data_IF_664236658754
#
_entry.id   IF_664236658754
#
_cell.length_a   1.000
_cell.length_b   1.000
_cell.length_c   1.000
_cell.angle_alpha   90.00
_cell.angle_beta   90.00
_cell.angle_gamma   90.00
#
_symmetry.space_group_name_H-M   'P 1'
#
loop_
_entity.id
_entity.type
_entity.pdbx_description
1 polymer ?
#
# COMPACT_ATOMS: atom_id res chain seq x y z
N UNK A 1 -9.58 -1.27 -13.30
CA UNK A 1 -8.46 -0.32 -12.19
C UNK A 1 -7.57 0.42 -12.36
N UNK A 2 -6.52 -0.13 -12.68
CA UNK A 2 -5.56 0.31 -13.06
C UNK A 2 -5.37 1.64 -14.34
N UNK A 3 -6.70 1.44 -15.12
CA UNK A 3 -7.21 2.12 -16.09
C UNK A 3 -7.53 3.45 -15.79
N UNK A 4 -8.62 3.11 -14.72
CA UNK A 4 -9.17 4.42 -13.74
C UNK A 4 -8.18 5.35 -12.78
N UNK A 5 -7.19 5.33 -12.60
CA UNK A 5 -6.52 5.67 -12.14
C UNK A 5 -5.38 6.62 -12.90
N UNK A 6 -5.39 5.88 -14.04
CA UNK A 6 -4.63 6.64 -15.20
C UNK A 6 -5.67 7.49 -15.67
N UNK A 7 -6.68 7.43 -16.15
CA UNK A 7 -7.46 8.37 -16.77
C UNK A 7 -7.80 9.64 -16.10
N UNK A 8 -7.86 9.70 -14.62
CA UNK A 8 -7.89 10.50 -13.75
C UNK A 8 -6.53 11.28 -13.42
N UNK A 9 -5.92 10.87 -13.81
CA UNK A 9 -4.25 11.33 -13.61
C UNK A 9 -3.67 11.58 -14.95
N UNK A 10 -3.92 11.31 -15.92
CA UNK A 10 -4.27 11.81 -17.36
C UNK A 10 -4.73 13.59 -17.21
N UNK A 11 -6.27 13.27 -16.77
CA UNK A 11 -7.47 14.77 -16.51
C UNK A 11 -6.55 15.82 -15.85
N UNK A 12 -6.03 14.77 -14.95
CA UNK A 12 -5.14 16.21 -13.71
C UNK A 12 -4.03 16.81 -14.58
N UNK A 13 -3.32 16.09 -15.57
CA UNK A 13 -2.72 16.49 -16.55
C UNK A 13 -2.54 17.40 -17.51
N UNK A 14 -3.53 16.91 -17.94
CA UNK A 14 -4.37 17.85 -19.31
C UNK A 14 -4.63 19.16 -18.79
N UNK A 15 -5.75 19.16 -17.45
CA UNK A 15 -6.01 20.52 -16.75
C UNK A 15 -4.58 21.90 -16.51
N UNK A 16 -3.72 20.82 -15.64
CA UNK A 16 -2.63 21.65 -15.22
C UNK A 16 -1.71 21.77 -16.45
N UNK A 17 -1.38 20.97 -17.43
CA UNK A 17 -0.69 21.75 -18.93
C UNK A 17 0.78 20.66 -18.15
N UNK A 18 0.54 20.03 -17.44
CA UNK A 18 2.16 19.33 -16.51
C UNK A 18 1.82 18.18 -16.15
N UNK A 19 2.78 17.33 -16.47
CA UNK A 19 2.80 15.67 -15.97
C UNK A 19 2.80 15.67 -14.58
N UNK A 20 1.44 14.97 -13.99
CA UNK A 20 1.39 14.44 -12.80
C UNK A 20 1.62 12.91 -12.16
N UNK A 21 1.89 12.57 -11.36
CA UNK A 21 2.18 11.20 -10.35
C UNK A 21 1.21 11.38 -9.33
N UNK A 22 0.85 10.19 -9.31
CA UNK A 22 0.00 9.69 -7.74
C UNK A 22 0.37 8.63 -7.09
N UNK A 23 0.58 9.01 -5.87
CA UNK A 23 1.05 8.22 -5.24
C UNK A 23 -0.11 7.86 -3.98
N UNK A 24 0.88 6.68 -2.89
CA UNK A 24 -0.33 6.56 -1.87
C UNK A 24 0.11 6.90 -0.64
N UNK A 25 -0.68 7.07 -0.01
CA UNK A 25 -0.58 7.76 1.41
C UNK A 25 1.08 7.02 1.83
N UNK A 26 1.53 5.88 1.83
CA UNK A 26 3.11 5.58 1.85
C UNK A 26 4.31 5.95 0.76
N UNK A 27 3.43 6.83 -0.38
CA UNK A 27 4.73 7.70 -0.96
C UNK A 27 4.99 6.42 -2.66
N UNK A 28 4.16 5.45 -2.39
CA UNK A 28 3.99 4.23 -3.73
C UNK A 28 3.47 4.69 -4.91
N UNK A 29 4.43 4.76 -5.54
CA UNK A 29 3.62 5.38 -7.03
C UNK A 29 2.26 4.56 -7.34
N UNK A 30 1.13 4.49 -7.78
CA UNK A 30 0.09 3.97 -8.46
C UNK A 30 0.05 4.34 -9.86
N UNK A 31 0.46 5.47 -10.51
CA UNK A 31 0.28 6.06 -11.66
C UNK A 31 0.79 7.13 -12.01
N UNK A 32 1.10 7.60 -13.09
CA UNK A 32 1.61 8.59 -13.90
C UNK A 32 0.98 8.97 -15.55
N UNK A 33 0.70 10.33 -15.20
CA UNK A 33 0.17 10.95 -16.08
C UNK A 33 1.56 11.83 -17.39
N UNK A 34 1.45 11.14 -18.81
CA UNK A 34 2.28 12.30 -19.52
C UNK A 34 1.28 13.37 -20.44
N UNK A 35 2.12 14.75 -20.32
CA UNK A 35 1.14 15.16 -21.02
C UNK A 35 2.02 15.11 -22.37
N UNK A 36 1.23 14.67 -23.73
CA UNK A 36 1.59 14.76 -25.08
C UNK A 36 2.15 16.81 -25.59
N UNK A 37 2.90 17.21 -24.74
CA UNK A 37 2.99 18.31 -25.04
C UNK A 37 4.91 18.67 -25.94
N UNK A 38 4.46 17.62 -26.89
CA UNK A 38 5.96 18.34 -27.80
C UNK A 38 7.16 17.68 -26.98
N UNK A 39 7.88 17.19 -28.10
CA UNK A 39 9.43 16.72 -28.51
C UNK A 39 10.22 16.67 -27.46
N UNK A 40 10.88 15.53 -27.62
CA UNK A 40 11.84 15.19 -26.42
C UNK A 40 11.97 15.23 -25.04
N UNK A 41 11.92 14.18 -24.19
CA UNK A 41 11.73 13.83 -22.93
C UNK A 41 12.75 14.88 -22.32
N UNK A 42 12.21 15.98 -21.81
CA UNK A 42 12.75 16.70 -21.14
C UNK A 42 13.44 16.42 -20.01
N UNK A 43 14.79 16.07 -19.92
CA UNK A 43 15.69 15.62 -19.04
C UNK A 43 15.73 16.36 -17.99
N UNK A 44 15.30 17.29 -17.80
CA UNK A 44 15.34 18.34 -16.68
C UNK A 44 14.09 17.92 -16.26
N UNK A 45 13.46 17.59 -16.79
CA UNK A 45 11.70 17.25 -15.90
C UNK A 45 11.95 16.14 -15.10
N UNK A 46 13.04 15.56 -14.61
CA UNK A 46 13.41 14.75 -14.36
C UNK A 46 14.18 14.83 -13.37
N UNK A 47 14.37 15.55 -11.89
CA UNK A 47 14.25 15.63 -11.23
C UNK A 47 15.39 13.98 -10.16
N UNK A 48 16.18 14.12 -9.68
CA UNK A 48 16.65 13.01 -9.17
C UNK A 48 15.20 12.26 -7.95
N UNK A 49 14.79 13.06 -7.51
CA UNK A 49 13.73 12.31 -6.55
C UNK A 49 12.14 11.80 -7.08
N UNK A 50 12.23 13.08 -8.61
CA UNK A 50 11.44 12.42 -9.12
C UNK A 50 11.51 10.72 -9.92
N UNK A 51 13.04 10.80 -10.86
CA UNK A 51 13.21 9.69 -11.60
C UNK A 51 13.35 8.44 -10.97
N UNK A 52 14.04 8.62 -9.51
CA UNK A 52 13.93 7.57 -8.63
C UNK A 52 12.62 7.25 -8.04
N UNK A 53 11.36 7.94 -7.56
CA UNK A 53 10.12 7.58 -7.20
C UNK A 53 9.31 6.96 -8.41
N UNK A 54 9.13 7.18 -9.37
CA UNK A 54 9.37 6.73 -11.33
C UNK A 54 9.96 5.07 -11.72
N UNK A 55 11.33 5.02 -11.22
CA UNK A 55 12.18 3.50 -11.63
C UNK A 55 11.51 2.76 -10.37
N UNK A 56 11.62 3.05 -9.07
CA UNK A 56 12.13 2.06 -7.85
C UNK A 56 10.21 1.98 -7.66
N UNK A 57 9.52 2.84 -8.32
CA UNK A 57 7.83 2.63 -7.74
C UNK A 57 7.24 3.02 -5.94
N UNK A 58 8.30 3.82 -5.23
CA UNK A 58 8.59 3.86 -4.19
C UNK A 58 9.94 5.58 -3.84
N UNK A 59 9.40 5.81 -2.78
CA UNK A 59 10.05 7.53 -2.20
C UNK A 59 10.40 6.78 -1.06
N UNK A 60 12.26 7.29 -1.01
CA UNK A 60 12.74 6.92 0.56
C UNK A 60 11.67 7.42 1.50
N UNK A 61 12.22 6.65 3.03
CA UNK A 61 11.24 7.73 4.04
C UNK A 61 12.32 9.00 4.33
N UNK A 62 13.55 9.49 4.09
CA UNK A 62 14.10 10.92 3.98
C UNK A 62 13.37 11.67 3.10
N UNK A 63 13.02 11.35 2.15
CA UNK A 63 11.80 12.20 1.30
C UNK A 63 11.12 12.77 1.42
N UNK A 64 10.08 11.21 2.33
CA UNK A 64 8.75 11.36 2.41
C UNK A 64 8.98 12.30 3.58
N UNK A 65 9.60 12.00 4.74
CA UNK A 65 9.42 13.01 6.09
C UNK A 65 9.61 14.36 5.69
N UNK A 66 10.38 14.51 4.38
CA UNK A 66 11.09 16.28 4.26
C UNK A 66 9.67 16.80 3.47
N UNK A 67 8.94 15.74 2.99
CA UNK A 67 7.60 16.23 2.13
C UNK A 67 6.53 16.61 2.70
N UNK A 68 6.55 15.76 3.89
CA UNK A 68 5.49 15.76 4.88
C UNK A 68 5.68 16.81 6.16
N UNK A 69 7.53 17.60 6.22
CA UNK A 69 7.33 18.51 6.71
C UNK A 69 6.68 19.91 6.32
N UNK A 70 6.15 19.89 4.92
CA UNK A 70 5.39 20.63 4.41
C UNK A 70 3.78 21.12 4.87
N UNK A 71 3.66 19.81 5.49
CA UNK A 71 2.03 19.77 6.17
C UNK A 71 1.21 19.24 5.16
N UNK A 72 1.24 18.55 4.12
CA UNK A 72 0.89 18.06 3.20
C UNK A 72 -0.54 16.98 3.26
N UNK A 73 -0.12 16.42 4.53
CA UNK A 73 -1.15 15.47 5.40
C UNK A 73 -2.30 16.12 5.85
N UNK A 74 -1.92 17.19 6.20
CA UNK A 74 -3.30 18.21 6.76
C UNK A 74 -4.08 18.94 5.93
N UNK A 75 -3.11 19.10 4.70
CA UNK A 75 -3.51 20.66 3.31
C UNK A 75 -5.21 19.79 3.04
N UNK A 76 -5.80 20.76 2.74
CA UNK A 76 -6.82 20.30 2.31
C UNK A 76 -7.22 20.73 0.58
N UNK A 77 -6.42 21.69 0.43
CA UNK A 77 -6.24 22.48 -0.55
C UNK A 77 -4.62 21.88 -1.13
N UNK A 78 -4.19 22.95 -2.65
CA UNK A 78 -3.27 22.76 -3.42
C UNK A 78 -1.77 23.20 -2.34
N UNK A 79 -1.08 22.70 -1.91
CA UNK A 79 0.63 22.57 -1.27
C UNK A 79 1.59 23.29 -2.49
N UNK A 80 1.94 24.45 -2.58
CA UNK A 80 3.31 24.50 -3.39
C UNK A 80 4.52 24.36 -1.73
N UNK A 81 5.31 23.48 -2.81
CA UNK A 81 6.94 23.14 -2.47
C UNK A 81 7.96 23.91 -2.90
N UNK A 82 8.82 24.60 -2.35
CA UNK A 82 9.54 25.36 -3.21
C UNK A 82 10.77 24.49 -3.65
N UNK A 83 11.66 24.56 -4.28
CA UNK A 83 12.77 23.90 -5.02
C UNK A 83 13.49 23.65 -3.86
N UNK A 84 14.32 22.40 -3.43
CA UNK A 84 15.83 22.24 -2.52
C UNK A 84 16.39 21.38 -2.78
N UNK A 85 17.57 22.05 -3.78
CA UNK A 85 19.10 21.07 -4.29
C UNK A 85 19.50 20.41 -3.49
N UNK A 86 19.38 20.65 -2.27
CA UNK A 86 19.63 19.84 -0.74
C UNK A 86 19.17 18.83 -0.69
N UNK A 87 17.92 18.78 -0.70
CA UNK A 87 17.04 17.62 -0.46
C UNK A 87 16.89 16.78 -2.29
N UNK A 88 17.31 17.01 -2.88
CA UNK A 88 17.51 16.45 -4.34
C UNK A 88 16.51 17.33 -5.33
N UNK A 89 15.27 17.93 -4.49
CA UNK A 89 14.05 18.37 -5.20
C UNK A 89 15.08 19.71 -6.14
N UNK A 90 15.28 19.58 -7.17
CA UNK A 90 15.85 20.99 -8.30
C UNK A 90 14.69 21.78 -8.76
N UNK A 91 13.62 21.34 -8.85
CA UNK A 91 12.44 22.60 -9.04
C UNK A 91 11.10 22.24 -8.26
N UNK A 92 10.39 23.00 -8.01
CA UNK A 92 9.41 23.45 -7.17
C UNK A 92 8.38 22.38 -7.91
N UNK A 93 7.52 22.15 -6.74
CA UNK A 93 6.45 21.21 -6.84
C UNK A 93 5.04 22.01 -6.79
N UNK A 94 4.05 21.35 -6.71
CA UNK A 94 3.15 21.18 -6.14
C UNK A 94 2.01 20.01 -5.73
N UNK A 95 1.66 19.70 -4.62
CA UNK A 95 1.29 18.71 -4.05
C UNK A 95 -0.37 18.96 -3.79
N UNK A 96 -1.20 17.96 -4.56
CA UNK A 96 -2.29 17.83 -3.97
C UNK A 96 -3.12 16.84 -3.43
N UNK A 97 -3.60 17.14 -2.42
CA UNK A 97 -3.84 15.82 -1.23
C UNK A 97 -4.97 15.04 -1.77
N UNK A 98 -5.28 14.00 -2.26
CA UNK A 98 -5.86 12.87 -2.13
C UNK A 98 -6.86 12.54 -1.27
N UNK A 99 -8.07 13.21 -0.89
CA UNK A 99 -8.64 12.65 0.25
C UNK A 99 -10.26 12.23 0.36
N UNK A 100 -10.94 11.47 1.12
CA UNK A 100 -11.60 11.16 1.34
C UNK A 100 -12.38 11.20 3.05
N UNK A 101 -13.69 12.09 2.84
CA UNK A 101 -13.97 12.07 4.22
C UNK A 101 -13.30 12.38 5.25
N UNK A 102 -12.29 13.55 5.24
CA UNK A 102 -11.51 13.89 5.64
C UNK A 102 -9.84 13.65 5.84
N UNK A 103 -9.67 12.02 5.18
CA UNK A 103 -9.04 11.40 5.39
C UNK A 103 -7.59 11.19 4.37
N UNK A 104 -7.03 11.69 4.70
CA UNK A 104 -5.98 11.04 3.11
C UNK A 104 -5.75 9.91 2.88
N UNK A 105 -5.67 9.73 1.54
CA UNK A 105 -5.53 8.45 0.71
C UNK A 105 -4.41 8.36 0.04
N UNK A 106 -3.67 10.03 -0.64
CA UNK A 106 -2.71 9.85 -1.43
C UNK A 106 -2.09 11.34 -1.47
N UNK A 107 -1.25 11.47 -2.74
CA UNK A 107 -1.03 12.81 -3.06
C UNK A 107 -0.62 12.40 -4.99
N UNK A 108 -1.11 13.41 -5.59
CA UNK A 108 -1.22 14.08 -6.68
C UNK A 108 0.08 15.35 -6.59
N UNK A 109 1.16 14.54 -7.26
CA UNK A 109 2.10 15.39 -7.73
C UNK A 109 2.22 16.15 -9.11
N UNK A 110 3.16 17.27 -9.15
CA UNK A 110 3.44 18.12 -10.38
C UNK A 110 4.04 18.71 -10.09
N UNK A 111 5.23 19.03 -11.28
CA UNK A 111 6.64 20.22 -11.20
C UNK A 111 5.51 21.49 -11.30
N UNK A 112 6.12 22.74 -10.14
CA UNK A 112 5.71 23.62 -10.24
C UNK A 112 6.36 24.36 -12.17
N UNK A 113 5.15 24.95 -12.59
CA UNK A 113 5.23 25.42 -14.17
C UNK A 113 5.42 26.98 -14.25
N UNK A 114 6.04 27.35 -14.95
CA UNK A 114 5.78 28.42 -15.47
C UNK A 114 4.91 28.74 -16.92
N UNK A 115 4.06 29.47 -16.96
CA UNK A 115 3.09 29.99 -15.81
C UNK A 115 2.83 29.21 -15.08
N UNK A 116 2.50 29.44 -13.49
CA UNK A 116 1.94 28.80 -12.57
C UNK A 116 0.56 28.37 -12.75
N UNK A 117 -0.42 26.95 -12.61
CA UNK A 117 -1.80 27.06 -12.90
C UNK A 117 -2.33 28.40 -12.00
N UNK A 118 -3.39 28.39 -12.86
CA UNK A 118 -4.57 29.45 -12.02
C UNK A 118 -5.26 28.75 -10.78
N UNK A 119 -5.65 29.64 -9.79
CA UNK A 119 -6.44 29.09 -8.87
C UNK A 119 -7.47 28.24 -9.44
N UNK A 120 -8.05 28.73 -10.69
CA UNK A 120 -9.55 27.85 -11.09
C UNK A 120 -9.41 26.73 -11.73
N UNK A 121 -7.46 26.73 -12.62
CA UNK A 121 -7.04 24.85 -12.66
C UNK A 121 -6.77 24.49 -11.65
N UNK A 122 -6.28 24.81 -10.34
CA UNK A 122 -6.19 23.85 -9.41
C UNK A 122 -7.58 23.54 -8.57
N UNK A 123 -8.30 24.25 -8.29
CA UNK A 123 -9.82 24.28 -8.08
C UNK A 123 -10.49 22.71 -9.08
N UNK A 124 -10.45 22.70 -9.93
CA UNK A 124 -10.91 21.61 -11.10
C UNK A 124 -9.88 20.37 -11.24
N UNK A 125 -8.38 20.69 -10.44
CA UNK A 125 -7.85 19.43 -10.41
C UNK A 125 -8.23 18.80 -9.14
N UNK A 126 -8.19 19.85 -7.92
CA UNK A 126 -8.41 18.93 -6.57
C UNK A 126 -9.84 18.70 -6.78
N UNK A 127 -10.86 18.95 -7.54
CA UNK A 127 -12.21 17.94 -7.83
C UNK A 127 -11.61 17.17 -8.31
N UNK A 128 -10.88 16.50 -9.52
CA UNK A 128 -10.43 15.05 -9.67
C UNK A 128 -9.86 14.60 -8.80
N UNK A 129 -9.05 14.91 -7.56
CA UNK A 129 -8.56 14.51 -6.46
C UNK A 129 -9.59 13.54 -5.93
N UNK A 130 -10.81 14.31 -5.56
CA UNK A 130 -11.84 13.94 -4.62
C UNK A 130 -12.45 12.64 -4.98
N UNK A 131 -12.60 12.55 -6.42
CA UNK A 131 -13.06 11.30 -7.41
C UNK A 131 -11.61 10.19 -7.28
N UNK A 132 -10.32 10.68 -7.62
CA UNK A 132 -9.53 9.27 -7.12
C UNK A 132 -9.85 9.42 -5.61
N UNK A 133 -9.90 10.00 -4.40
CA UNK A 133 -9.87 9.73 -3.16
C UNK A 133 -11.11 8.71 -2.94
N UNK A 134 -12.38 9.13 -3.71
CA UNK A 134 -13.45 8.10 -3.62
C UNK A 134 -13.21 6.48 -3.85
N UNK A 135 -12.02 6.49 -5.05
CA UNK A 135 -12.11 5.41 -5.89
C UNK A 135 -11.02 4.69 -4.43
N UNK A 136 -10.51 5.03 -3.90
CA UNK A 136 -9.21 4.51 -2.84
C UNK A 136 -9.84 4.34 -2.09
N UNK A 137 -10.77 4.84 -1.73
CA UNK A 137 -11.76 4.63 -0.30
C UNK A 137 -12.40 3.39 -0.56
N UNK A 138 -13.36 3.22 -1.38
CA UNK A 138 -13.88 2.37 -2.11
C UNK A 138 -12.87 0.70 -2.41
N UNK A 139 -11.63 0.92 -2.92
CA UNK A 139 -10.92 0.01 -3.00
C UNK A 139 -10.19 -0.69 -1.60
N UNK A 140 -10.26 -0.31 -0.54
CA UNK A 140 -9.66 0.29 0.82
C UNK A 140 -10.64 -1.03 1.46
N UNK A 141 -12.17 -0.33 1.15
CA UNK A 141 -12.89 -0.97 1.79
C UNK A 141 -13.45 -2.31 1.22
N UNK A 142 -13.47 -2.69 0.36
CA UNK A 142 -13.33 -3.80 -0.65
C UNK A 142 -12.02 -4.83 0.05
N UNK A 143 -11.14 -3.89 0.16
CA UNK A 143 -9.73 -5.16 0.46
C UNK A 143 -10.16 -5.52 2.24
N UNK A 144 -10.67 -4.86 2.83
CA UNK A 144 -11.04 -4.76 3.84
C UNK A 144 -12.20 -5.92 4.60
N UNK A 145 -13.28 -6.17 3.45
CA UNK A 145 -13.71 -7.20 3.01
C UNK A 145 -13.87 -8.40 3.09
N UNK A 146 -12.82 -8.08 1.67
CA UNK A 146 -12.20 -9.76 1.59
C UNK A 146 -11.18 -10.15 2.85
N UNK A 147 -10.51 -9.71 3.27
CA UNK A 147 -9.52 -9.86 4.85
C UNK A 147 -10.58 -10.14 5.82
N UNK A 148 -11.78 -9.84 5.97
CA UNK A 148 -12.66 -10.23 6.86
C UNK A 148 -13.16 -11.42 6.69
N UNK A 149 -13.89 -11.83 5.26
CA UNK A 149 -14.05 -13.29 5.14
C UNK A 149 -13.23 -14.15 4.81
N UNK A 150 -11.74 -13.81 4.32
CA UNK A 150 -11.09 -14.87 4.22
C UNK A 150 -10.52 -14.99 5.69
N UNK A 151 -10.25 -14.29 6.84
CA UNK A 151 -10.22 -15.01 7.90
C UNK A 151 -11.52 -15.72 9.00
N UNK A 152 -12.52 -15.29 8.19
CA UNK A 152 -13.89 -16.17 8.61
C UNK A 152 -13.68 -17.85 8.13
N UNK A 153 -13.40 -17.87 6.86
CA UNK A 153 -13.10 -19.19 6.19
C UNK A 153 -12.14 -19.90 7.34
N UNK A 154 -10.62 -19.25 7.01
CA UNK A 154 -9.43 -20.00 8.12
C UNK A 154 -10.25 -20.35 9.47
N UNK A 155 -11.05 -19.47 10.51
CA UNK A 155 -11.58 -19.81 11.25
C UNK A 155 -12.79 -20.51 11.85
N UNK A 156 -13.49 -20.65 10.62
CA UNK A 156 -14.90 -20.95 10.77
C UNK A 156 -14.90 -22.94 11.09
N UNK A 157 -15.52 -23.33 12.05
CA UNK A 157 -16.08 -25.10 12.26
C UNK A 157 -16.56 -25.58 10.91
N UNK A 158 -16.15 -26.93 10.53
CA UNK A 158 -16.47 -27.68 9.89
C UNK A 158 -17.91 -27.87 9.38
N UNK A 159 -18.48 -27.69 8.30
CA UNK A 159 -19.95 -27.48 8.17
C UNK A 159 -20.47 -26.25 7.46
N UNK A 160 -21.54 -26.33 7.91
CA UNK A 160 -22.57 -24.74 7.15
C UNK A 160 -22.05 -23.58 7.91
N UNK A 161 -21.12 -23.33 8.71
CA UNK A 161 -20.42 -22.11 8.79
C UNK A 161 -19.24 -22.01 8.00
N UNK A 162 -18.27 -22.80 7.59
CA UNK A 162 -16.99 -22.85 6.83
C UNK A 162 -18.10 -22.60 5.04
N UNK A 163 -19.36 -23.55 4.67
CA UNK A 163 -19.33 -23.30 3.41
C UNK A 163 -20.59 -21.48 3.90
N UNK A 164 -21.17 -21.04 4.76
CA UNK A 164 -21.23 -19.64 4.49
C UNK A 164 -20.40 -18.73 4.67
N UNK A 165 -19.36 -18.56 4.80
CA UNK A 165 -17.67 -18.13 4.95
C UNK A 165 -17.23 -18.17 3.65
N UNK A 166 -17.10 -19.16 3.19
CA UNK A 166 -16.63 -19.45 1.51
C UNK A 166 -17.45 -18.63 0.97
N UNK A 167 -18.90 -18.94 0.46
CA UNK A 167 -19.89 -18.47 -0.03
C UNK A 167 -19.67 -16.77 0.41
N UNK A 168 -19.44 -16.06 1.45
CA UNK A 168 -18.81 -14.81 1.58
C UNK A 168 -17.51 -14.12 1.37
N UNK A 169 -16.83 -14.68 1.65
CA UNK A 169 -15.54 -14.66 0.64
C UNK A 169 -15.70 -14.88 -0.97
N UNK A 170 -16.26 -15.39 -1.44
CA UNK A 170 -16.77 -15.64 -2.89
C UNK A 170 -17.11 -14.19 -3.08
N UNK A 171 -18.45 -13.61 -2.42
CA UNK A 171 -19.22 -12.86 -2.93
C UNK A 171 -18.47 -11.40 -2.58
N UNK A 172 -16.98 -11.35 -1.38
CA UNK A 172 -16.40 -10.23 -1.43
C UNK A 172 -15.01 -10.08 -2.32
N UNK A 173 -14.75 -11.36 -2.81
CA UNK A 173 -13.63 -11.28 -4.21
C UNK A 173 -14.56 -11.21 -5.61
N UNK A 174 -15.77 -10.83 -6.14
CA UNK A 174 -16.25 -10.64 -6.66
C UNK A 174 -16.40 -11.18 -7.94
N UNK A 175 -15.30 -10.80 -9.25
CA UNK A 175 -15.08 -11.29 -10.59
C UNK A 175 -13.66 -11.94 -10.14
N UNK A 176 -12.98 -11.80 -9.02
CA UNK A 176 -11.68 -12.51 -8.77
C UNK A 176 -12.37 -14.06 -8.28
N UNK A 177 -13.46 -14.20 -8.05
CA UNK A 177 -13.41 -15.35 -6.80
C UNK A 177 -13.38 -16.74 -8.29
N UNK A 178 -13.49 -16.76 -8.83
CA UNK A 178 -13.63 -18.02 -10.19
C UNK A 178 -12.03 -18.12 -10.56
N UNK A 179 -10.63 -16.96 -10.05
CA UNK A 179 -9.83 -17.20 -10.04
C UNK A 179 -8.90 -18.09 -9.04
N UNK A 180 -7.83 -18.59 -9.82
CA UNK A 180 -7.06 -19.62 -8.34
C UNK A 180 -6.23 -18.60 -7.61
N UNK A 181 -6.61 -19.50 -6.75
CA UNK A 181 -6.04 -18.97 -5.42
C UNK A 181 -5.00 -19.58 -4.03
N UNK A 182 -4.02 -19.44 -3.63
CA UNK A 182 -2.96 -20.20 -2.78
C UNK A 182 -3.38 -19.55 -1.43
N UNK A 183 -3.35 -20.51 -0.44
CA UNK A 183 -3.09 -19.85 0.77
C UNK A 183 -1.65 -19.96 1.11
N UNK A 184 -1.08 -19.25 1.72
CA UNK A 184 0.85 -19.52 2.06
C UNK A 184 0.17 -18.65 3.69
N UNK A 185 0.58 -19.77 4.52
CA UNK A 185 0.74 -19.27 5.60
C UNK A 185 2.24 -18.89 6.65
N UNK A 186 2.79 -18.14 7.18
CA UNK A 186 3.88 -17.94 7.41
C UNK A 186 3.82 -18.07 9.42
N UNK A 187 4.50 -18.53 10.01
CA UNK A 187 5.01 -18.45 11.77
C UNK A 187 6.09 -19.30 11.81
N UNK A 188 6.45 -18.84 13.29
CA UNK A 188 5.94 -17.66 13.76
C UNK A 188 5.84 -16.09 13.27
N UNK A 189 4.54 -15.74 13.89
CA UNK A 189 4.63 -14.02 13.13
C UNK A 189 4.81 -12.89 13.97
N UNK A 190 5.75 -12.19 14.31
CA UNK A 190 6.38 -11.58 15.58
C UNK A 190 5.11 -10.11 16.11
N UNK A 191 4.30 -10.04 14.73
CA UNK A 191 3.32 -8.69 14.43
C UNK A 191 2.19 -9.27 14.69
N UNK A 192 1.29 -8.06 15.47
CA UNK A 192 -0.23 -8.09 15.98
C UNK A 192 -0.85 -7.61 14.48
N UNK A 193 -0.73 -6.57 13.85
CA UNK A 193 -0.76 -6.86 12.30
C UNK A 193 0.11 -7.00 11.27
N UNK A 194 -0.92 -7.67 10.34
CA UNK A 194 -0.21 -7.89 9.03
C UNK A 194 0.01 -7.00 8.06
N UNK A 195 1.02 -7.11 7.22
CA UNK A 195 2.09 -5.88 6.21
C UNK A 195 0.48 -5.46 5.58
N UNK A 196 0.91 -4.23 5.36
CA UNK A 196 -0.16 -4.01 3.69
C UNK A 196 -0.46 -4.85 2.28
N UNK A 197 -1.73 -5.08 1.89
CA UNK A 197 -1.51 -6.04 1.40
C UNK A 197 -0.63 -5.45 -0.39
N UNK A 198 -0.71 -4.24 -0.21
CA UNK A 198 0.13 -3.80 -2.03
C UNK A 198 1.35 -3.78 -1.36
N UNK A 199 2.08 -4.32 -0.29
CA UNK A 199 3.63 -5.09 -0.12
C UNK A 199 3.72 -6.53 -0.70
N UNK A 200 3.20 -7.02 -0.74
CA UNK A 200 2.79 -8.38 -1.71
C UNK A 200 2.31 -8.62 -2.71
N UNK A 201 3.09 -8.70 -4.14
CA UNK A 201 2.38 -8.95 -5.62
C UNK A 201 1.62 -10.14 -5.26
N UNK A 202 0.08 -9.95 -6.19
CA UNK A 202 -0.92 -10.87 -6.16
C UNK A 202 -1.23 -11.23 -4.88
N UNK A 203 -1.25 -10.60 -3.90
CA UNK A 203 -2.22 -10.92 -2.12
C UNK A 203 -3.08 -10.61 -2.96
N UNK A 204 -4.42 -11.10 -2.42
CA UNK A 204 -5.56 -10.63 -1.96
C UNK A 204 -5.91 -10.03 -0.70
N UNK A 205 -5.55 -10.83 0.12
CA UNK A 205 -5.93 -10.76 1.96
C UNK A 205 -4.80 -10.94 2.51
N UNK A 206 -4.66 -10.55 3.60
CA UNK A 206 -3.87 -11.04 4.70
C UNK A 206 -4.65 -10.72 5.99
N UNK A 207 -3.87 -11.96 7.27
CA UNK A 207 -4.76 -11.44 8.22
C UNK A 207 -3.81 -12.31 9.47
N UNK A 208 -3.89 -11.79 10.32
CA UNK A 208 -2.90 -12.58 11.52
C UNK A 208 -3.67 -13.51 12.48
N UNK A 209 -3.32 -14.95 12.30
CA UNK A 209 -4.19 -15.49 13.34
C UNK A 209 -3.69 -16.33 14.63
N UNK A 210 -4.22 -16.52 15.72
CA UNK A 210 -3.84 -17.69 16.21
C UNK A 210 -3.24 -18.73 16.23
N UNK A 211 -1.90 -18.82 16.46
CA UNK A 211 -1.54 -20.36 15.75
C UNK A 211 -2.32 -21.70 16.83
N UNK A 212 -2.68 -22.47 15.56
CA UNK A 212 -3.18 -23.61 16.16
C UNK A 212 -2.84 -24.50 17.40
N UNK A 213 -3.11 -25.05 18.54
CA UNK A 213 -3.33 -25.61 19.19
C UNK A 213 -1.89 -26.48 19.19
N UNK A 214 -1.09 -26.91 19.44
CA UNK A 214 0.06 -27.58 19.12
C UNK A 214 1.15 -27.57 18.46
N UNK A 215 0.61 -26.56 17.57
CA UNK A 215 2.28 -26.18 16.98
C UNK A 215 3.08 -25.27 17.75
N UNK A 216 3.16 -25.05 18.85
CA UNK A 216 4.38 -24.71 19.30
C UNK A 216 5.45 -25.53 19.28
N UNK A 217 5.23 -26.76 18.85
CA UNK A 217 6.72 -27.72 18.37
C UNK A 217 7.37 -27.52 17.50
N UNK A 218 6.39 -26.53 16.38
CA UNK A 218 6.77 -26.51 15.28
C UNK A 218 7.32 -25.12 14.92
N UNK A 219 7.05 -24.19 15.93
CA UNK A 219 7.83 -22.96 16.25
C UNK A 219 9.38 -22.56 16.84
N UNK A 220 9.15 -23.83 17.79
CA UNK A 220 10.45 -23.83 18.73
C UNK A 220 9.79 -22.87 20.33
N UNK A 221 10.35 -22.72 20.82
CA UNK A 221 10.16 -21.98 22.25
C UNK A 221 10.49 -20.54 21.51
N UNK A 222 9.36 -19.68 22.40
CA UNK A 222 9.76 -18.37 21.86
C UNK A 222 10.86 -17.80 22.36
N UNK A 223 11.98 -17.06 21.92
CA UNK A 223 13.41 -16.92 22.49
C UNK A 223 12.69 -15.70 23.46
N UNK A 224 13.49 -16.47 24.83
CA UNK A 224 13.34 -15.61 25.86
C UNK A 224 13.74 -14.55 25.73
N UNK A 225 13.28 -13.38 26.15
CA UNK A 225 14.24 -11.97 26.54
C UNK A 225 15.01 -12.11 27.45
N UNK A 226 16.35 -11.62 26.71
CA UNK A 226 17.52 -11.94 28.14
C UNK A 226 16.89 -11.92 29.23
N UNK A 227 17.05 -12.61 30.51
CA UNK A 227 16.65 -12.54 31.49
C UNK A 227 18.00 -11.66 32.13
N UNK A 228 17.88 -10.57 32.43
CA UNK A 228 18.82 -9.87 33.07
C UNK A 228 18.05 -10.18 34.63
N UNK A 229 18.80 -10.36 35.76
CA UNK A 229 18.94 -10.31 37.55
C UNK A 229 17.54 -8.96 38.03
N UNK A 230 16.34 -9.11 37.56
CA UNK A 230 15.76 -8.41 38.48
C UNK A 230 14.11 -8.32 37.96
N UNK A 231 13.89 -8.84 36.72
CA UNK A 231 12.53 -8.77 36.00
C UNK A 231 11.68 -9.33 37.38
N UNK A 232 10.64 -8.86 37.43
CA UNK A 232 9.35 -9.40 38.23
C UNK A 232 9.14 -10.17 37.21
N UNK A 233 8.00 -11.52 37.83
CA UNK A 233 7.61 -12.86 36.70
C UNK A 233 5.82 -11.83 36.00
N UNK A 234 6.67 -11.73 34.66
CA UNK A 234 6.45 -10.74 33.84
C UNK A 234 5.73 -11.30 33.07
N UNK A 235 4.45 -10.04 32.45
CA UNK A 235 3.55 -10.59 31.42
C UNK A 235 3.31 -11.68 30.94
N UNK A 236 2.28 -12.87 30.20
CA UNK A 236 2.41 -14.08 29.66
C UNK A 236 3.08 -13.87 28.13
N UNK A 237 3.82 -14.33 27.76
CA UNK A 237 4.72 -14.09 26.14
C UNK A 237 3.50 -14.48 25.74
N UNK A 238 3.24 -13.45 24.41
CA UNK A 238 2.24 -13.55 23.52
C UNK A 238 1.98 -14.44 22.68
N UNK A 239 0.77 -15.26 22.71
CA UNK A 239 0.64 -16.34 22.12
C UNK A 239 1.04 -16.90 20.65
N UNK A 240 1.69 -17.54 19.93
CA UNK A 240 2.14 -17.82 18.92
C UNK A 240 1.32 -17.33 17.43
N UNK A 241 1.87 -16.80 16.84
CA UNK A 241 0.42 -15.94 15.85
C UNK A 241 1.04 -16.37 14.81
N UNK A 242 0.36 -16.72 13.11
CA UNK A 242 0.58 -17.21 12.09
C UNK A 242 -0.21 -15.60 11.37
N UNK A 243 0.53 -15.62 10.30
CA UNK A 243 0.31 -14.70 9.11
C UNK A 243 -0.30 -15.77 7.79
N UNK A 244 -1.30 -15.42 7.78
CA UNK A 244 -2.12 -15.98 6.71
C UNK A 244 -2.17 -15.19 5.47
N UNK A 245 -2.03 -15.51 4.31
CA UNK A 245 -2.10 -14.69 2.92
C UNK A 245 -2.71 -15.41 2.02
N UNK A 246 -3.54 -14.58 1.26
CA UNK A 246 -4.47 -14.97 -0.12
C UNK A 246 -3.57 -14.77 -1.21
N UNK A 247 -3.25 -15.48 -1.81
CA UNK A 247 -2.61 -15.05 -2.81
C UNK A 247 -2.95 -15.46 -4.35
N UNK A 248 -3.23 -14.54 -5.31
CA UNK A 248 -3.81 -14.95 -6.41
C UNK A 248 -2.38 -15.97 -7.90
N UNK A 249 -3.04 -17.02 -8.13
CA UNK A 249 -2.31 -18.15 -8.88
C UNK A 249 -2.84 -17.51 -10.74
N UNK A 250 -1.99 -17.70 -11.51
CA UNK A 250 -2.40 -17.21 -12.94
C UNK A 250 -2.64 -18.93 -13.40
N UNK A 251 -1.99 -19.88 -13.05
CA UNK A 251 -2.56 -21.11 -13.71
C UNK A 251 -2.05 -22.18 -12.30
N UNK A 252 -2.82 -23.60 -12.37
CA UNK A 252 -3.14 -24.33 -10.96
C UNK A 252 -1.60 -25.28 -10.90
N UNK A 253 -0.41 -24.86 -11.52
CA UNK A 253 0.92 -25.26 -11.40
C UNK A 253 1.76 -24.26 -11.13
N UNK A 254 1.46 -23.27 -11.40
CA UNK A 254 2.44 -22.18 -11.17
C UNK A 254 2.36 -21.74 -9.71
N UNK A 255 2.85 -21.71 -8.64
CA UNK A 255 3.05 -21.60 -7.81
C UNK A 255 4.39 -20.30 -7.59
N UNK A 256 4.88 -19.85 -8.00
CA UNK A 256 6.05 -18.40 -8.03
C UNK A 256 5.11 -17.41 -7.14
N UNK A 257 4.15 -17.08 -7.47
CA UNK A 257 3.43 -15.98 -6.91
C UNK A 257 3.11 -16.35 -5.31
N UNK A 258 3.10 -17.46 -5.15
CA UNK A 258 3.16 -18.11 -3.39
C UNK A 258 4.15 -18.47 -3.23
N UNK A 259 5.39 -18.85 -3.30
CA UNK A 259 6.71 -18.84 -3.19
C UNK A 259 7.28 -17.61 -2.98
N UNK A 260 6.87 -16.83 -4.08
CA UNK A 260 7.52 -14.63 -3.47
C UNK A 260 6.89 -14.38 -2.15
N UNK A 261 5.64 -14.82 -1.84
CA UNK A 261 5.13 -14.26 -1.24
C UNK A 261 5.59 -14.78 0.12
N UNK A 262 5.84 -15.99 0.47
CA UNK A 262 6.39 -16.50 1.16
C UNK A 262 7.88 -16.61 2.08
N UNK A 263 8.52 -16.07 0.87
CA UNK A 263 10.00 -15.26 0.82
C UNK A 263 9.97 -14.30 1.56
N UNK A 264 9.13 -13.18 0.72
CA UNK A 264 9.12 -11.77 1.78
C UNK A 264 8.14 -11.90 2.54
N UNK A 265 7.64 -12.39 3.08
CA UNK A 265 7.04 -12.72 4.95
C UNK A 265 8.28 -13.20 5.54
N UNK A 266 8.43 -14.49 5.32
CA UNK A 266 9.79 -14.77 5.98
C UNK A 266 10.68 -13.42 6.42
N UNK A 267 11.24 -13.28 5.18
CA UNK A 267 12.49 -11.86 5.44
C UNK A 267 11.64 -11.14 6.16
N UNK A 268 10.43 -10.28 6.08
CA UNK A 268 9.73 -9.65 7.39
C UNK A 268 9.65 -10.10 8.83
N UNK A 269 9.52 -11.59 8.75
CA UNK A 269 9.32 -11.75 10.42
C UNK A 269 10.64 -11.91 10.88
N UNK A 270 12.03 -12.48 10.14
CA UNK A 270 13.14 -12.82 10.26
C UNK A 270 14.12 -11.20 11.01
N UNK A 271 13.94 -10.35 10.01
CA UNK A 271 14.04 -8.94 10.68
C UNK A 271 13.58 -8.84 11.15
N UNK A 272 12.37 -8.71 12.12
CA UNK A 272 12.47 -8.40 13.58
C UNK A 272 12.60 -8.89 14.61
N UNK A 273 13.23 -10.58 14.44
CA UNK A 273 13.65 -11.58 15.22
C UNK A 273 15.33 -11.43 15.40
N UNK A 274 15.58 -10.28 14.16
CA UNK A 274 17.63 -9.79 14.57
C UNK A 274 17.36 -8.18 15.13
N UNK A 275 16.48 -7.75 15.48
CA UNK A 275 16.79 -6.45 16.48
C UNK A 275 15.91 -6.04 17.64
#
# INVERSE_FOLDING_TARGET
MRSDYQDLVDEISELLGAPATLENRDFELIAFGSHEGGGDLDTTALDPVRTRSILTRRSTAQVRAWFEAYGIARATGPVHIPASPEAGVLRGRICLPVRHRGIVRGYVWLLDTDPRPSSGQLDAAMAVTARIGTLMADEASAGEDVTREFRAVLTAAPGWQHDQAHAALRAALGSEADRLHAVVCVGPWPFEEPPGVGRLPGAAALCVLPAPPGSEAAFGPPAAPGAGPGDEPGSPAPAPAVLAALVRLRTPGALGPAETAAERLRALSGAAAAG
#
